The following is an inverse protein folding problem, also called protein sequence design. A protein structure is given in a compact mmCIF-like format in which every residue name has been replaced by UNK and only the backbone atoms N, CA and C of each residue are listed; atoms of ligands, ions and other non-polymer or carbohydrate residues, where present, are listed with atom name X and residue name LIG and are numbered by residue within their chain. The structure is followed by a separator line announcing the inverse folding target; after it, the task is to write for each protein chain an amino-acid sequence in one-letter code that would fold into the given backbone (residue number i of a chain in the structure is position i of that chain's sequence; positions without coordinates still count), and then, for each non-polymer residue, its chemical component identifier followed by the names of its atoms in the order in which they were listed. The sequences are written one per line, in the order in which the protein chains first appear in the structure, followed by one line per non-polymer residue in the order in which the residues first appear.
data_IF_483939325707
#
_entry.id   IF_483939325707
#
_cell.length_a   1.000
_cell.length_b   1.000
_cell.length_c   1.000
_cell.angle_alpha   90.00
_cell.angle_beta   90.00
_cell.angle_gamma   90.00
#
_symmetry.space_group_name_H-M   'P 1'
#
loop_
_entity.id
_entity.type
_entity.pdbx_description
1 polymer ?
#
# COMPACT_ATOMS: atom_id res chain seq x y z
N UNK A 1 -13.93 34.85 18.52
CA UNK A 1 -13.28 35.39 17.28
C UNK A 1 -13.16 36.44 16.80
N UNK A 2 -14.21 36.91 16.35
CA UNK A 2 -14.01 38.97 16.15
C UNK A 2 -13.03 39.59 16.88
N UNK A 3 -13.51 39.60 18.36
CA UNK A 3 -12.04 40.32 19.30
C UNK A 3 -10.60 39.74 18.93
N UNK A 4 -10.34 38.75 18.34
CA UNK A 4 -9.24 37.92 18.45
C UNK A 4 -8.43 37.87 17.87
N UNK A 5 -9.50 38.32 16.25
CA UNK A 5 -9.36 38.96 14.59
C UNK A 5 -8.79 40.06 14.69
N UNK A 6 -9.41 41.14 15.39
CA UNK A 6 -9.04 42.23 15.69
C UNK A 6 -7.90 43.13 15.89
N UNK A 7 -8.01 42.27 17.57
CA UNK A 7 -6.02 42.46 18.07
C UNK A 7 -5.31 42.05 17.79
N UNK A 8 -5.22 41.31 16.78
CA UNK A 8 -4.01 40.38 15.86
C UNK A 8 -3.88 41.23 14.78
N UNK A 9 -4.89 42.01 14.03
CA UNK A 9 -4.76 42.67 12.75
C UNK A 9 -3.88 43.98 12.93
N UNK A 10 -3.79 44.67 14.27
CA UNK A 10 -3.09 46.07 14.76
C UNK A 10 -1.99 45.48 14.82
N UNK A 11 -1.72 44.39 15.15
CA UNK A 11 0.05 43.35 15.31
C UNK A 11 0.62 43.10 14.26
N UNK A 12 -0.53 42.00 13.35
CA UNK A 12 0.32 41.68 11.89
C UNK A 12 -1.18 41.67 11.05
N UNK A 13 -1.33 42.42 10.01
CA UNK A 13 -2.34 42.48 8.93
C UNK A 13 -2.13 41.15 8.34
N UNK A 14 -1.19 40.29 7.79
CA UNK A 14 -1.03 39.30 7.46
C UNK A 14 -1.60 37.88 8.53
N UNK A 15 -1.32 38.14 9.65
CA UNK A 15 -1.79 37.14 10.53
C UNK A 15 -3.40 37.14 10.59
N UNK A 16 -4.00 38.74 10.73
CA UNK A 16 -5.00 38.97 10.56
C UNK A 16 -6.40 38.54 9.62
N UNK A 17 -5.24 38.51 8.19
CA UNK A 17 -5.66 37.80 7.09
C UNK A 17 -5.88 36.40 7.07
N UNK A 18 -5.12 35.66 7.62
CA UNK A 18 -5.09 34.33 7.26
C UNK A 18 -6.03 33.81 8.66
N UNK A 19 -6.34 34.58 9.85
CA UNK A 19 -7.53 33.90 10.72
C UNK A 19 -8.86 34.30 9.87
N UNK A 20 -8.68 34.85 8.90
CA UNK A 20 -10.15 35.73 8.14
C UNK A 20 -10.58 34.36 7.51
N UNK A 21 -9.11 33.92 6.55
CA UNK A 21 -9.21 32.93 5.73
C UNK A 21 -9.80 31.67 6.61
N UNK A 22 -9.44 31.18 7.50
CA UNK A 22 -9.48 30.04 8.18
C UNK A 22 -11.15 30.32 8.53
N UNK A 23 -11.51 31.58 9.38
CA UNK A 23 -12.50 31.16 9.99
C UNK A 23 -14.17 31.67 8.21
N UNK A 24 -13.54 31.81 6.98
CA UNK A 24 -14.13 31.84 5.84
C UNK A 24 -14.33 31.05 5.69
N UNK A 25 -13.77 29.43 5.56
CA UNK A 25 -13.60 28.49 5.10
C UNK A 25 -14.15 27.66 5.88
N UNK A 26 -14.06 27.76 7.28
CA UNK A 26 -14.83 26.67 8.36
C UNK A 26 -16.24 26.89 8.04
N UNK A 27 -16.81 28.35 7.88
CA UNK A 27 -18.39 28.43 7.68
C UNK A 27 -19.01 27.67 6.14
N UNK A 28 -17.61 27.95 4.73
CA UNK A 28 -18.37 27.16 4.14
C UNK A 28 -18.43 25.86 4.24
N UNK A 29 -17.66 24.93 4.97
CA UNK A 29 -17.76 23.58 5.43
C UNK A 29 -18.91 23.59 6.16
N UNK A 30 -19.72 24.62 7.10
CA UNK A 30 -20.64 24.26 8.00
C UNK A 30 -21.51 24.08 7.14
N UNK A 31 -21.47 25.30 6.03
CA UNK A 31 -22.66 25.70 5.49
C UNK A 31 -23.21 24.65 4.23
N UNK A 32 -21.85 23.35 4.04
CA UNK A 32 -22.02 22.23 3.27
C UNK A 32 -21.92 22.99 1.19
N UNK A 33 -21.15 24.02 1.30
CA UNK A 33 -20.91 24.37 0.01
C UNK A 33 -20.09 23.54 -0.89
N UNK A 34 -20.98 23.63 -2.59
CA UNK A 34 -20.41 22.64 -3.33
C UNK A 34 -18.75 23.23 -3.61
N UNK A 35 -18.61 22.16 -4.62
CA UNK A 35 -16.90 22.04 -4.82
C UNK A 35 -16.93 23.41 -5.68
N UNK A 36 -17.38 24.23 -6.63
CA UNK A 36 -17.38 25.10 -7.29
C UNK A 36 -17.48 26.72 -6.41
N UNK A 37 -18.40 26.63 -5.36
CA UNK A 37 -18.32 27.74 -3.87
C UNK A 37 -16.98 27.68 -3.41
N UNK A 38 -16.19 26.69 -3.32
CA UNK A 38 -14.49 26.47 -2.36
C UNK A 38 -13.73 27.00 -3.59
N UNK A 39 -13.79 26.47 -4.67
CA UNK A 39 -12.95 27.14 -5.67
C UNK A 39 -13.12 28.74 -6.02
N UNK A 40 -14.54 29.08 -6.13
CA UNK A 40 -14.54 30.62 -6.37
C UNK A 40 -13.91 31.22 -5.17
N UNK A 41 -14.42 30.69 -3.73
CA UNK A 41 -13.52 31.47 -2.35
C UNK A 41 -12.27 31.27 -2.60
N UNK A 42 -11.31 30.52 -3.07
CA UNK A 42 -9.94 30.43 -3.02
C UNK A 42 -9.61 31.58 -4.22
N UNK A 43 -10.22 31.95 -5.35
CA UNK A 43 -9.98 32.85 -6.72
C UNK A 43 -9.87 34.24 -5.69
N UNK A 44 -11.19 34.36 -4.90
CA UNK A 44 -11.60 35.75 -5.35
C UNK A 44 -10.71 36.05 -3.76
N UNK A 45 -10.24 35.39 -2.60
CA UNK A 45 -9.63 35.57 -1.39
C UNK A 45 -8.57 35.91 -1.88
N UNK A 46 -7.80 35.20 -2.82
CA UNK A 46 -6.47 35.40 -3.04
C UNK A 46 -6.30 36.48 -4.56
N UNK A 47 -7.26 37.02 -4.77
CA UNK A 47 -7.34 37.73 -6.35
C UNK A 47 -6.46 37.02 -7.50
N UNK A 48 -6.46 35.56 -7.46
CA UNK A 48 -6.22 35.23 -8.15
C UNK A 48 -6.62 34.00 -9.48
N UNK A 49 -7.05 33.78 -10.42
CA UNK A 49 -7.73 32.48 -11.06
C UNK A 49 -7.26 30.97 -10.32
N UNK A 50 -8.02 30.79 -9.47
CA UNK A 50 -7.85 29.25 -8.85
C UNK A 50 -8.63 28.66 -9.79
N UNK A 51 -7.59 27.35 -9.76
CA UNK A 51 -8.02 25.87 -10.75
C UNK A 51 -7.90 24.38 -9.69
N UNK A 52 -9.08 23.70 -9.96
CA UNK A 52 -9.10 22.63 -9.46
C UNK A 52 -9.03 21.59 -10.60
N UNK A 53 -8.15 20.45 -10.63
CA UNK A 53 -7.97 19.58 -11.18
C UNK A 53 -7.99 18.26 -10.69
N UNK A 54 -8.83 17.32 -10.96
CA UNK A 54 -8.93 16.00 -10.85
C UNK A 54 -9.40 14.92 -11.71
N UNK A 55 -7.93 14.50 -12.17
CA UNK A 55 -8.31 13.67 -13.24
C UNK A 55 -9.00 12.19 -13.50
N UNK A 56 -8.84 11.42 -12.12
CA UNK A 56 -9.80 10.17 -11.42
C UNK A 56 -11.45 10.62 -11.56
N UNK A 57 -11.46 12.01 -10.99
CA UNK A 57 -13.24 12.09 -10.44
C UNK A 57 -13.24 13.03 -11.89
N UNK A 58 -12.67 13.44 -13.13
CA UNK A 58 -13.23 13.97 -14.05
C UNK A 58 -13.38 15.61 -13.68
N UNK A 59 -13.14 15.88 -12.69
CA UNK A 59 -13.56 17.28 -12.11
C UNK A 59 -12.15 18.56 -12.62
N UNK A 60 -12.92 19.52 -13.48
CA UNK A 60 -12.24 20.45 -14.16
C UNK A 60 -12.99 21.77 -13.69
N UNK A 61 -12.52 22.71 -12.93
CA UNK A 61 -13.19 23.64 -12.14
C UNK A 61 -12.14 25.03 -12.37
N UNK A 62 -12.11 26.00 -12.85
CA UNK A 62 -11.55 27.15 -13.09
C UNK A 62 -12.10 28.18 -12.46
N UNK A 63 -11.82 29.28 -11.43
CA UNK A 63 -12.87 30.20 -11.32
C UNK A 63 -11.88 31.21 -11.08
N UNK A 64 -12.24 32.36 -11.89
CA UNK A 64 -11.35 34.02 -12.24
C UNK A 64 -11.33 34.68 -10.77
N UNK A 65 -10.37 35.44 -10.46
CA UNK A 65 -10.57 36.60 -9.19
C UNK A 65 -11.97 37.25 -9.44
N UNK A 66 -12.72 37.53 -10.25
CA UNK A 66 -14.45 38.36 -10.25
C UNK A 66 -15.52 37.02 -9.78
N UNK A 67 -14.60 35.87 -9.57
CA UNK A 67 -15.63 34.38 -9.09
C UNK A 67 -16.54 34.00 -9.86
N UNK A 68 -15.89 34.31 -11.39
CA UNK A 68 -17.10 33.60 -12.58
C UNK A 68 -16.05 32.39 -12.77
N UNK A 69 -16.42 31.25 -13.33
CA UNK A 69 -16.01 30.13 -13.67
C UNK A 69 -15.81 30.48 -15.38
N UNK A 70 -14.77 29.74 -15.41
CA UNK A 70 -14.41 29.97 -17.18
C UNK A 70 -12.99 28.96 -17.27
N UNK A 71 -13.79 27.90 -17.79
CA UNK A 71 -13.37 26.45 -18.21
C UNK A 71 -12.06 26.89 -19.35
N UNK A 72 -10.67 26.44 -19.14
CA UNK A 72 -9.53 25.76 -20.28
C UNK A 72 -9.30 24.65 -19.94
N UNK A 73 -8.87 24.34 -21.29
CA UNK A 73 -8.40 22.90 -21.80
C UNK A 73 -6.57 22.79 -21.42
N UNK A 74 -6.50 23.89 -21.36
CA UNK A 74 -4.64 24.26 -20.99
C UNK A 74 -4.05 23.30 -19.84
N UNK A 75 -3.08 22.53 -20.10
CA UNK A 75 -2.74 21.97 -18.59
C UNK A 75 -2.13 23.25 -17.53
N UNK A 76 -2.31 23.22 -16.45
CA UNK A 76 -1.66 24.20 -15.34
C UNK A 76 -0.25 24.18 -15.17
N UNK A 77 0.69 25.27 -15.13
CA UNK A 77 1.71 25.28 -15.40
C UNK A 77 2.12 24.65 -13.65
N UNK A 78 3.24 23.82 -13.70
CA UNK A 78 3.57 23.39 -12.68
C UNK A 78 4.16 24.08 -11.60
N UNK A 79 4.52 25.51 -12.02
CA UNK A 79 5.38 26.51 -11.38
C UNK A 79 4.29 27.14 -10.55
N UNK A 80 2.97 27.07 -10.91
CA UNK A 80 1.77 28.11 -9.66
C UNK A 80 1.81 26.81 -8.45
N UNK A 81 1.44 27.89 -7.56
CA UNK A 81 1.23 27.86 -5.73
C UNK A 81 0.29 26.84 -6.23
N UNK A 82 0.46 25.60 -5.61
CA UNK A 82 -0.49 24.48 -5.65
C UNK A 82 -0.63 23.80 -3.60
N UNK A 83 -1.85 23.17 -4.11
CA UNK A 83 -1.49 22.10 -2.53
C UNK A 83 -2.46 20.90 -3.63
N UNK A 84 -2.23 19.61 -2.77
CA UNK A 84 -2.90 18.66 -3.07
C UNK A 84 -3.97 18.08 -2.28
N UNK A 85 -5.16 17.68 -2.69
CA UNK A 85 -6.43 17.87 -1.72
C UNK A 85 -5.84 16.00 -0.82
N UNK A 86 -5.11 15.32 -1.42
CA UNK A 86 -4.68 13.85 -0.50
C UNK A 86 -3.21 13.72 -0.69
N UNK A 87 -2.47 13.54 0.34
CA UNK A 87 -0.92 12.90 -0.28
C UNK A 87 -0.54 12.01 -1.16
N UNK A 88 -1.42 11.17 -1.11
CA UNK A 88 -1.57 10.26 -2.26
C UNK A 88 -2.38 10.08 -3.41
N UNK A 89 -3.18 11.68 -3.46
CA UNK A 89 -4.45 11.34 -4.59
C UNK A 89 -3.61 12.40 -5.96
N UNK A 90 -4.03 12.13 -6.66
CA UNK A 90 -4.04 13.15 -8.26
C UNK A 90 -4.50 14.99 -7.89
N UNK A 91 -5.63 14.99 -7.13
CA UNK A 91 -6.43 16.22 -6.73
C UNK A 91 -5.89 17.11 -6.45
N UNK A 92 -5.64 18.21 -7.12
CA UNK A 92 -4.84 19.30 -6.78
C UNK A 92 -5.85 20.37 -7.09
N UNK A 93 -5.20 21.29 -6.10
CA UNK A 93 -6.00 22.89 -6.61
C UNK A 93 -4.65 23.65 -6.87
N UNK A 94 -4.65 24.70 -7.21
CA UNK A 94 -3.71 25.70 -7.92
C UNK A 94 -4.52 27.14 -8.32
N UNK A 95 -3.33 27.97 -7.73
CA UNK A 95 -3.58 29.49 -7.79
C UNK A 95 -2.71 30.59 -8.68
N UNK A 96 -3.25 30.38 -10.36
CA UNK A 96 -2.64 30.94 -11.26
C UNK A 96 -2.16 32.20 -11.27
N UNK A 97 -0.76 31.83 -11.01
CA UNK A 97 -0.04 33.43 -10.96
C UNK A 97 0.73 33.14 -11.77
N UNK A 98 1.31 34.11 -12.44
CA UNK A 98 2.37 34.78 -13.69
C UNK A 98 3.32 35.15 -13.16
N UNK A 99 4.30 33.98 -13.01
CA UNK A 99 5.98 33.96 -12.25
C UNK A 99 6.26 34.36 -13.85
N UNK A 100 6.78 35.69 -13.65
CA UNK A 100 7.63 36.02 -14.77
C UNK A 100 8.83 35.48 -15.34
N UNK A 101 8.98 34.93 -15.93
CA UNK A 101 10.26 33.94 -16.64
C UNK A 101 11.16 35.00 -16.76
N UNK A 102 12.49 34.27 -16.36
CA UNK A 102 13.79 35.17 -16.28
C UNK A 102 14.11 34.76 -17.92
N UNK A 103 13.50 35.80 -18.75
CA UNK A 103 14.18 35.77 -20.49
C UNK A 103 14.44 37.23 -20.42
N UNK A 104 15.97 37.74 -20.29
CA UNK A 104 16.63 38.92 -21.06
C UNK A 104 16.23 38.34 -22.70
N UNK A 105 16.17 38.87 -23.41
CA UNK A 105 16.24 38.79 -25.16
C UNK A 105 16.43 40.38 -25.33
N UNK A 106 17.11 40.75 -25.73
CA UNK A 106 17.71 42.45 -26.29
C UNK A 106 16.55 43.30 -26.88
N UNK A 107 15.72 44.02 -26.67
CA UNK A 107 14.99 45.00 -27.31
C UNK A 107 16.62 46.31 -27.47
N UNK A 108 16.73 46.05 -29.09
CA UNK A 108 16.99 47.10 -29.52
C UNK A 108 16.74 47.91 -30.97
N UNK A 109 16.29 48.91 -31.21
CA UNK A 109 16.04 49.41 -32.22
C UNK A 109 14.55 49.44 -32.81
N UNK A 110 13.60 50.02 -33.26
CA UNK A 110 13.75 51.51 -33.48
C UNK A 110 12.67 52.43 -34.57
N UNK A 111 11.80 52.56 -34.63
CA UNK A 111 11.36 53.92 -34.77
C UNK A 111 10.06 52.86 -36.48
N UNK A 112 9.02 53.98 -36.11
CA UNK A 112 7.87 54.51 -37.07
C UNK A 112 7.15 53.60 -38.10
N UNK A 113 6.05 53.65 -37.64
CA UNK A 113 4.93 53.33 -39.14
C UNK A 113 5.01 54.13 -40.22
N UNK A 114 4.45 54.47 -41.34
CA UNK A 114 2.78 53.57 -41.51
C UNK A 114 2.74 52.94 -43.18
N UNK A 115 1.63 52.61 -43.39
CA UNK A 115 0.31 52.08 -44.48
C UNK A 115 1.01 51.32 -45.53
N UNK A 116 -0.34 50.56 -46.01
CA UNK A 116 -0.94 50.04 -47.49
C UNK A 116 -0.74 48.66 -47.97
N UNK A 117 -1.41 48.27 -48.53
CA UNK A 117 -1.73 47.20 -49.59
C UNK A 117 -0.78 46.64 -50.03
N UNK A 118 -1.06 45.54 -50.85
CA UNK A 118 -1.97 44.57 -51.53
C UNK A 118 -0.92 43.45 -51.07
N UNK A 119 -2.60 42.42 -52.37
CA UNK A 119 -1.59 40.70 -52.78
C UNK A 119 0.00 40.43 -52.69
N UNK A 120 0.39 39.27 -52.56
CA UNK A 120 -0.49 38.10 -53.67
C UNK A 120 0.36 36.47 -53.66
N UNK A 121 -0.34 35.66 -54.13
CA UNK A 121 -0.41 33.96 -54.05
C UNK A 121 1.30 33.75 -54.15
N UNK A 122 1.59 32.71 -53.34
CA UNK A 122 1.63 30.76 -53.40
C UNK A 122 1.91 30.15 -52.67
N UNK A 123 0.82 29.36 -51.93
CA UNK A 123 0.84 28.02 -52.34
C UNK A 123 2.41 27.01 -52.52
N UNK A 124 2.24 26.37 -51.69
CA UNK A 124 2.47 24.54 -51.72
C UNK A 124 2.77 24.19 -50.16
N UNK A 125 2.10 23.52 -49.43
CA UNK A 125 1.30 21.79 -50.05
C UNK A 125 2.29 20.81 -49.53
N UNK A 126 1.25 19.57 -48.99
CA UNK A 126 1.93 18.54 -48.54
C UNK A 126 1.21 18.48 -47.08
N UNK A 127 0.51 17.77 -46.09
CA UNK A 127 0.15 16.53 -46.72
C UNK A 127 -0.10 15.46 -45.76
N UNK A 128 -1.05 15.16 -45.11
CA UNK A 128 -1.31 14.29 -44.00
C UNK A 128 -2.85 13.60 -43.88
N UNK A 129 -3.59 12.99 -44.64
CA UNK A 129 -4.94 12.71 -43.99
C UNK A 129 -4.98 11.73 -43.32
N UNK A 130 -6.08 11.72 -42.15
CA UNK A 130 -6.97 10.74 -41.69
C UNK A 130 -7.69 10.14 -42.42
N UNK A 131 -7.50 8.71 -42.25
CA UNK A 131 -8.65 8.01 -42.63
C UNK A 131 -9.14 6.78 -41.67
N UNK A 132 -10.50 7.06 -41.18
CA UNK A 132 -11.42 6.10 -40.48
C UNK A 132 -11.87 5.05 -41.39
N UNK A 133 -12.42 3.77 -40.11
CA UNK A 133 -12.96 2.37 -40.56
C UNK A 133 -13.13 2.10 -39.35
N UNK A 134 -14.62 1.88 -39.21
CA UNK A 134 -15.80 1.47 -39.17
C UNK A 134 -15.89 -0.02 -39.49
N UNK A 135 -16.09 -1.13 -38.25
CA UNK A 135 -17.25 -1.66 -37.90
C UNK A 135 -17.25 -3.34 -39.20
N UNK A 136 -17.21 -4.32 -38.10
CA UNK A 136 -17.34 -5.58 -38.85
C UNK A 136 -17.74 -6.44 -37.58
N UNK A 137 -19.21 -6.81 -37.48
CA UNK A 137 -20.22 -7.72 -36.81
C UNK A 137 -19.67 -9.08 -37.29
N UNK A 138 -19.88 -9.94 -36.19
CA UNK A 138 -20.67 -11.42 -36.14
C UNK A 138 -20.13 -13.10 -36.60
N UNK A 139 -20.37 -14.19 -35.87
CA UNK A 139 -20.16 -15.02 -35.51
C UNK A 139 -20.38 -16.32 -36.17
N UNK A 140 -19.85 -17.50 -36.32
CA UNK A 140 -20.16 -18.38 -37.12
C UNK A 140 -20.04 -19.79 -36.07
N UNK A 141 -20.92 -20.30 -35.39
CA UNK A 141 -21.66 -21.66 -35.08
C UNK A 141 -20.35 -23.11 -34.13
N UNK A 142 -21.45 -23.40 -33.51
CA UNK A 142 -21.13 -24.54 -32.72
C UNK A 142 -21.20 -25.87 -33.39
N UNK A 143 -21.50 -27.14 -32.35
CA UNK A 143 -20.31 -27.96 -32.47
C UNK A 143 -20.90 -29.23 -32.94
N UNK A 144 -19.80 -30.67 -32.83
CA UNK A 144 -19.82 -32.12 -33.42
C UNK A 144 -18.61 -32.57 -32.34
N UNK A 145 -18.99 -33.64 -31.39
CA UNK A 145 -19.64 -34.63 -31.33
C UNK A 145 -18.61 -35.73 -31.48
N UNK A 146 -18.41 -36.39 -30.19
CA UNK A 146 -17.34 -37.31 -30.02
C UNK A 146 -17.32 -38.25 -28.51
N UNK A 147 -18.00 -39.04 -28.17
CA UNK A 147 -17.83 -40.29 -27.21
C UNK A 147 -16.99 -41.42 -27.42
N UNK A 148 -16.38 -41.33 -26.53
CA UNK A 148 -16.07 -43.29 -25.98
C UNK A 148 -15.41 -43.22 -24.74
N UNK A 149 -15.90 -43.74 -23.90
CA UNK A 149 -15.52 -43.78 -22.43
C UNK A 149 -14.44 -45.34 -22.13
N UNK A 150 -13.89 -45.29 -20.70
CA UNK A 150 -14.17 -46.90 -20.15
C UNK A 150 -12.43 -47.11 -19.49
N UNK A 151 -13.00 -47.19 -18.17
CA UNK A 151 -12.05 -47.88 -17.30
C UNK A 151 -10.42 -47.72 -16.90
N UNK A 152 -10.01 -47.42 -16.30
CA UNK A 152 -8.92 -47.77 -15.43
C UNK A 152 -9.21 -49.43 -14.73
N UNK A 153 -8.10 -49.83 -13.55
CA UNK A 153 -7.08 -49.47 -12.89
C UNK A 153 -5.91 -50.43 -13.20
N UNK A 154 -4.70 -50.40 -13.20
CA UNK A 154 -3.63 -51.59 -13.06
C UNK A 154 -2.34 -51.10 -12.04
N UNK A 155 -2.20 -51.17 -10.95
CA UNK A 155 -0.89 -51.62 -10.05
C UNK A 155 0.08 -52.27 -10.82
N UNK A 156 1.09 -52.38 -10.11
CA UNK A 156 2.05 -52.78 -10.14
C UNK A 156 3.82 -52.01 -10.35
N UNK A 157 4.10 -52.96 -8.65
CA UNK A 157 5.32 -52.34 -8.18
C UNK A 157 6.52 -53.28 -8.63
N UNK A 158 7.42 -53.18 -7.90
CA UNK A 158 8.93 -54.06 -7.96
C UNK A 158 9.86 -54.09 -9.23
N UNK A 159 10.95 -53.61 -8.46
CA UNK A 159 12.03 -53.28 -7.66
C UNK A 159 13.22 -52.29 -8.13
N UNK A 160 13.99 -52.24 -6.69
CA UNK A 160 15.31 -52.30 -6.73
C UNK A 160 16.22 -51.53 -7.93
N UNK A 161 16.96 -50.44 -7.95
CA UNK A 161 18.17 -51.01 -7.69
C UNK A 161 19.45 -49.75 -6.68
N UNK A 162 20.12 -50.07 -5.88
CA UNK A 162 21.17 -49.29 -5.02
C UNK A 162 22.39 -49.47 -6.03
N UNK A 163 22.92 -48.04 -6.56
CA UNK A 163 24.49 -47.90 -6.33
C UNK A 163 24.71 -46.49 -6.34
N UNK A 164 25.98 -46.33 -5.54
CA UNK A 164 26.63 -45.09 -5.19
C UNK A 164 27.77 -45.20 -5.60
N UNK A 165 28.62 -44.35 -6.22
CA UNK A 165 30.32 -43.64 -6.53
C UNK A 165 29.79 -42.85 -6.67
N UNK A 166 30.43 -41.69 -6.35
CA UNK A 166 31.61 -40.98 -5.74
C UNK A 166 32.74 -40.36 -7.06
N UNK A 167 33.39 -39.36 -6.68
CA UNK A 167 34.60 -38.89 -7.27
C UNK A 167 34.41 -37.68 -8.49
N UNK A 168 34.58 -36.41 -8.42
CA UNK A 168 35.61 -35.91 -7.92
C UNK A 168 36.26 -34.85 -8.80
N UNK A 169 36.40 -34.06 -8.03
CA UNK A 169 38.00 -32.65 -8.27
C UNK A 169 37.68 -31.98 -9.74
N UNK A 170 37.92 -30.70 -9.33
CA UNK A 170 38.05 -29.75 -10.44
C UNK A 170 38.31 -27.88 -9.45
N UNK A 171 39.94 -28.41 -9.30
CA UNK A 171 40.50 -27.33 -8.78
C UNK A 171 40.25 -26.27 -9.80
N UNK A 172 39.84 -24.84 -9.34
CA UNK A 172 41.21 -23.87 -10.53
C UNK A 172 40.80 -22.71 -9.22
N UNK A 173 42.20 -21.74 -8.29
CA UNK A 173 42.61 -20.74 -7.97
C UNK A 173 42.33 -19.32 -9.13
N UNK A 174 42.08 -18.37 -8.30
CA UNK A 174 42.06 -17.23 -8.76
C UNK A 174 41.79 -16.09 -8.02
N UNK A 175 42.52 -15.52 -7.16
CA UNK A 175 43.01 -14.20 -6.20
C UNK A 175 41.75 -13.95 -6.66
N UNK A 176 41.48 -12.59 -5.44
CA UNK A 176 41.95 -10.96 -4.86
C UNK A 176 40.77 -10.65 -4.75
N UNK A 177 40.25 -10.05 -3.35
CA UNK A 177 40.33 -9.31 -2.48
C UNK A 177 40.08 -8.88 -1.29
N UNK A 178 41.27 -8.75 -0.53
CA UNK A 178 40.78 -8.69 0.93
C UNK A 178 40.97 -7.06 1.32
N UNK A 179 40.36 -6.45 2.47
CA UNK A 179 40.56 -5.40 3.03
C UNK A 179 39.54 -5.55 3.99
N UNK A 180 39.08 -5.25 5.67
CA UNK A 180 40.88 -4.99 6.52
C UNK A 180 39.47 -4.17 7.26
N UNK A 181 38.54 -4.59 8.25
CA UNK A 181 38.01 -3.60 9.21
C UNK A 181 39.48 -3.25 10.34
N UNK A 182 39.08 -2.04 10.65
CA UNK A 182 40.16 -1.72 11.77
C UNK A 182 39.15 -0.48 12.51
N UNK A 183 39.20 -0.88 14.27
CA UNK A 183 38.49 -0.06 14.76
C UNK A 183 39.56 0.49 15.71
N UNK A 184 38.84 2.11 16.20
CA UNK A 184 39.77 2.28 17.76
C UNK A 184 40.15 4.12 17.48
N UNK A 185 39.97 5.03 17.94
CA UNK A 185 39.50 5.22 19.70
C UNK A 185 39.98 6.52 19.80
N UNK A 186 39.60 6.87 20.63
CA UNK A 186 39.41 8.53 21.80
C UNK A 186 40.34 9.48 21.43
N UNK A 187 39.82 10.67 21.84
CA UNK A 187 40.75 11.33 22.55
C UNK A 187 39.84 13.28 22.29
N UNK A 188 40.18 13.83 23.16
CA UNK A 188 39.03 15.17 23.85
C UNK A 188 40.44 16.43 23.50
N UNK A 189 40.00 17.86 23.51
CA UNK A 189 40.46 18.92 24.09
C UNK A 189 39.31 20.15 23.65
N UNK A 190 38.55 20.87 24.47
CA UNK A 190 38.88 21.89 25.02
C UNK A 190 38.97 23.46 24.20
N UNK A 191 38.13 24.61 24.17
CA UNK A 191 38.11 25.57 24.76
C UNK A 191 39.64 26.74 24.35
N UNK A 192 38.93 28.04 24.05
CA UNK A 192 38.18 28.95 24.39
C UNK A 192 38.90 30.64 23.76
N UNK A 193 38.10 31.70 24.33
CA UNK A 193 38.40 33.22 23.92
C UNK A 193 38.05 33.63 23.07
N UNK A 194 37.87 34.90 22.37
CA UNK A 194 37.00 35.80 23.18
C UNK A 194 36.79 37.32 22.67
N UNK A 195 35.89 37.61 23.30
CA UNK A 195 35.78 39.18 23.39
C UNK A 195 35.57 39.70 22.45
N UNK A 196 34.48 40.88 21.66
CA UNK A 196 34.42 41.89 20.93
C UNK A 196 33.14 43.05 20.87
N UNK A 197 32.98 43.96 21.95
CA UNK A 197 31.42 44.63 21.55
C UNK A 197 32.23 46.08 21.26
N UNK A 198 31.34 46.46 20.05
CA UNK A 198 30.73 48.16 19.96
C UNK A 198 30.14 48.27 18.38
N UNK A 199 29.11 48.93 17.98
CA UNK A 199 28.59 49.90 18.43
C UNK A 199 27.68 50.87 17.44
N UNK A 200 26.45 51.27 17.69
CA UNK A 200 25.55 52.58 17.03
C UNK A 200 25.33 52.61 15.39
N UNK A 201 24.11 53.08 15.80
CA UNK A 201 22.97 53.54 15.01
C UNK A 201 23.02 54.04 13.42
N UNK A 202 22.26 54.11 12.88
CA UNK A 202 21.82 54.70 12.07
C UNK A 202 20.72 55.10 10.72
N UNK A 203 19.55 55.85 11.35
CA UNK A 203 18.09 55.77 10.39
C UNK A 203 18.18 56.35 9.32
N UNK A 204 17.32 56.11 8.50
CA UNK A 204 16.47 56.63 7.60
C UNK A 204 16.72 55.93 6.43
N UNK A 205 14.98 55.65 5.85
CA UNK A 205 14.25 56.37 4.78
C UNK A 205 15.04 55.64 3.18
N UNK A 206 13.70 54.72 2.90
CA UNK A 206 12.79 55.56 1.18
C UNK A 206 14.26 54.40 -0.05
N UNK A 207 13.69 53.22 -0.36
CA UNK A 207 13.85 52.55 -1.67
C UNK A 207 13.00 51.74 -2.08
N UNK A 208 12.00 52.20 -2.72
CA UNK A 208 11.11 51.36 -3.70
C UNK A 208 11.64 50.44 -4.72
N UNK A 209 12.07 49.30 -4.40
CA UNK A 209 12.31 48.53 -5.18
C UNK A 209 11.47 46.94 -5.56
N UNK A 210 11.79 47.22 -6.81
CA UNK A 210 10.45 45.76 -7.35
C UNK A 210 10.02 44.82 -6.24
N UNK A 211 8.86 44.62 -5.62
CA UNK A 211 8.76 44.01 -4.56
C UNK A 211 8.88 42.29 -5.03
N UNK A 212 9.86 41.70 -4.78
CA UNK A 212 9.90 40.01 -5.05
C UNK A 212 8.40 39.63 -4.09
N UNK A 213 7.59 38.72 -5.18
CA UNK A 213 6.45 37.97 -4.27
C UNK A 213 7.16 37.15 -3.91
N UNK A 214 6.95 37.02 -2.44
CA UNK A 214 7.72 35.67 -2.00
C UNK A 214 6.11 35.27 -1.21
N UNK A 215 5.85 33.98 -1.95
CA UNK A 215 4.64 33.32 -1.74
C UNK A 215 3.73 33.99 -0.23
N UNK A 216 2.65 34.45 -0.61
CA UNK A 216 2.05 35.21 0.62
C UNK A 216 1.60 34.07 1.63
N UNK A 217 1.77 34.68 3.16
CA UNK A 217 1.45 33.23 4.30
C UNK A 217 -0.39 33.19 4.04
N UNK A 218 -0.72 34.10 3.31
CA UNK A 218 -2.04 34.21 3.40
C UNK A 218 -2.40 33.57 2.07
N UNK A 219 -1.77 33.11 1.09
CA UNK A 219 -2.11 32.22 -0.32
C UNK A 219 -1.59 30.81 0.39
N UNK A 220 -0.82 30.52 1.16
CA UNK A 220 -0.37 29.21 1.88
C UNK A 220 -1.36 28.70 2.73
N UNK A 221 -2.29 29.75 3.50
CA UNK A 221 -3.02 29.05 3.78
C UNK A 221 -4.51 29.11 3.58
N UNK A 222 -5.09 29.98 2.49
CA UNK A 222 -5.85 29.57 1.60
C UNK A 222 -5.91 28.38 0.79
N UNK A 223 -4.66 27.74 0.22
CA UNK A 223 -4.38 26.50 -0.45
C UNK A 223 -4.70 25.43 0.76
N UNK A 224 -4.34 25.56 1.49
CA UNK A 224 -4.22 24.67 2.75
C UNK A 224 -5.96 24.17 3.17
N UNK A 225 -6.40 25.58 3.84
CA UNK A 225 -7.83 25.53 3.99
C UNK A 225 -9.00 25.12 2.99
N UNK A 226 -8.64 25.30 1.59
CA UNK A 226 -9.25 25.21 0.59
C UNK A 226 -9.21 23.71 0.17
N UNK A 227 -7.75 22.92 -0.03
CA UNK A 227 -7.67 22.11 -0.36
C UNK A 227 -8.38 20.85 1.19
N UNK A 228 -8.60 21.01 2.13
CA UNK A 228 -8.67 20.64 3.28
C UNK A 228 -10.34 20.91 2.96
N UNK A 229 -11.42 21.31 2.66
CA UNK A 229 -12.56 21.68 2.88
C UNK A 229 -12.97 20.84 1.44
N UNK A 230 -12.48 21.05 0.30
CA UNK A 230 -12.97 20.15 -0.52
C UNK A 230 -12.77 19.13 -0.74
N UNK A 231 -11.30 18.17 -0.04
CA UNK A 231 -10.97 16.90 0.07
C UNK A 231 -12.63 16.35 0.97
N UNK A 232 -12.79 17.51 1.87
CA UNK A 232 -14.39 16.96 2.98
C UNK A 232 -15.56 16.51 1.83
N UNK A 233 -15.56 17.33 0.97
CA UNK A 233 -16.86 17.74 -0.20
C UNK A 233 -16.74 16.61 -1.14
N UNK A 234 -15.47 16.46 -2.11
CA UNK A 234 -15.32 15.64 -2.69
C UNK A 234 -15.47 13.81 -2.37
N UNK A 235 -15.06 13.87 -1.39
CA UNK A 235 -15.69 12.65 -0.10
C UNK A 235 -16.75 12.61 0.28
N UNK A 236 -17.61 13.11 0.11
CA UNK A 236 -18.97 13.28 0.54
C UNK A 236 -19.83 13.09 -0.45
N UNK A 237 -19.75 13.85 -1.77
CA UNK A 237 -20.59 13.65 -3.02
C UNK A 237 -20.08 12.81 -3.91
N UNK A 238 -19.14 11.57 -3.05
CA UNK A 238 -18.89 10.36 -4.20
C UNK A 238 -19.32 9.78 -3.73
N UNK A 239 -20.34 9.42 -2.39
CA UNK A 239 -21.26 8.75 -1.33
C UNK A 239 -19.86 7.76 -1.62
N UNK A 240 -19.04 8.00 -0.91
CA UNK A 240 -17.72 7.00 -0.35
C UNK A 240 -18.27 6.82 1.14
N UNK A 241 -18.96 5.37 1.23
CA UNK A 241 -19.28 4.69 2.34
C UNK A 241 -17.49 4.43 2.68
N UNK A 242 -17.10 4.65 3.71
CA UNK A 242 -15.75 4.39 4.33
C UNK A 242 -14.89 3.01 3.16
N UNK A 243 -13.89 3.26 2.38
CA UNK A 243 -13.45 2.08 1.99
C UNK A 243 -13.22 0.45 2.65
N UNK A 244 -13.70 1.42 3.65
CA UNK A 244 -13.66 -0.41 4.90
C UNK A 244 -15.20 -0.17 5.22
N UNK A 245 -16.26 -0.53 4.41
CA UNK A 245 -17.65 -0.62 4.85
C UNK A 245 -17.92 -2.11 5.37
N UNK A 246 -17.83 -2.31 6.70
CA UNK A 246 -18.13 -3.93 6.88
C UNK A 246 -18.85 -4.66 6.13
N UNK A 247 -20.50 -4.04 6.49
CA UNK A 247 -21.01 -4.72 5.25
C UNK A 247 -21.17 -5.07 4.00
N UNK A 248 -20.52 -3.83 3.48
CA UNK A 248 -20.11 -4.26 1.95
C UNK A 248 -19.24 -5.28 1.95
N UNK A 249 -18.22 -5.46 2.84
CA UNK A 249 -17.16 -6.64 2.76
C UNK A 249 -17.75 -7.96 2.92
N UNK A 250 -18.48 -8.22 4.21
CA UNK A 250 -19.30 -9.16 4.48
C UNK A 250 -20.37 -9.59 3.34
N UNK A 251 -20.66 -8.51 2.41
CA UNK A 251 -21.90 -8.77 1.30
C UNK A 251 -20.89 -9.77 0.41
N UNK A 252 -19.60 -9.08 -0.07
CA UNK A 252 -18.91 -9.59 -1.10
C UNK A 252 -18.36 -10.62 -1.01
N UNK A 253 -18.04 -10.90 0.13
CA UNK A 253 -17.53 -12.44 1.15
C UNK A 253 -18.37 -13.44 1.24
N UNK A 254 -19.79 -12.97 1.40
CA UNK A 254 -20.98 -14.33 1.28
C UNK A 254 -21.07 -14.46 -0.26
N UNK A 255 -20.64 -15.98 -0.27
CA UNK A 255 -21.34 -16.85 -1.31
C UNK A 255 -22.44 -17.54 -1.49
N UNK A 256 -23.83 -16.55 -0.91
CA UNK A 256 -25.34 -17.07 -0.42
C UNK A 256 -25.66 -16.03 -0.78
N UNK A 257 -24.89 -14.59 -0.84
CA UNK A 257 -25.51 -13.29 -1.62
C UNK A 257 -25.68 -13.41 -3.38
N UNK A 258 -26.61 -12.64 -3.81
CA UNK A 258 -26.88 -12.38 -5.51
C UNK A 258 -25.82 -11.90 -5.74
N UNK A 259 -25.18 -12.31 -7.35
CA UNK A 259 -23.68 -11.67 -7.46
C UNK A 259 -24.08 -10.24 -8.09
N UNK A 260 -25.26 -10.05 -8.73
CA UNK A 260 -25.20 -8.74 -8.38
C UNK A 260 -25.41 -7.49 -7.66
N UNK A 261 -25.13 -8.17 -6.22
CA UNK A 261 -25.16 -7.34 -4.69
C UNK A 261 -24.18 -7.52 -4.81
N UNK A 262 -23.45 -8.34 -4.76
CA UNK A 262 -21.73 -8.65 -4.35
C UNK A 262 -20.85 -8.03 -5.47
N UNK A 263 -21.10 -7.96 -6.50
CA UNK A 263 -20.60 -6.98 -7.97
C UNK A 263 -21.01 -5.48 -6.83
N UNK A 264 -22.08 -4.85 -6.67
CA UNK A 264 -22.71 -3.31 -6.33
C UNK A 264 -21.35 -3.34 -4.89
N UNK A 265 -21.17 -4.46 -3.75
CA UNK A 265 -20.62 -4.00 -2.84
C UNK A 265 -18.31 -3.86 -3.24
N UNK A 266 -18.41 -4.68 -4.79
CA UNK A 266 -16.97 -4.40 -5.00
C UNK A 266 -16.48 -3.22 -5.73
N UNK A 267 -17.85 -2.56 -6.16
CA UNK A 267 -17.61 -1.35 -6.96
C UNK A 267 -17.77 -0.21 -5.67
N UNK A 268 -18.69 -0.37 -4.82
CA UNK A 268 -18.72 0.61 -3.86
C UNK A 268 -17.54 0.42 -3.18
N UNK A 269 -16.66 -0.61 -2.98
CA UNK A 269 -15.46 -0.49 -1.69
C UNK A 269 -14.10 -0.44 -2.94
N UNK A 270 -14.15 0.46 -4.26
CA UNK A 270 -13.30 0.60 -5.37
C UNK A 270 -12.83 -0.30 -5.74
N UNK A 271 -12.90 -1.38 -6.01
CA UNK A 271 -12.09 -2.53 -6.33
C UNK A 271 -12.47 -2.71 -7.84
N UNK A 272 -11.60 -2.85 -8.52
CA UNK A 272 -11.78 -3.13 -10.38
C UNK A 272 -11.49 -4.41 -10.14
N UNK A 273 -12.85 -4.89 -10.92
CA UNK A 273 -13.48 -6.09 -11.34
C UNK A 273 -12.91 -6.98 -12.27
N UNK A 274 -11.69 -6.07 -13.08
CA UNK A 274 -10.78 -6.92 -14.05
C UNK A 274 -9.61 -7.49 -13.11
N UNK A 275 -9.14 -7.14 -12.00
CA UNK A 275 -8.07 -7.63 -11.42
C UNK A 275 -8.40 -8.51 -10.69
N UNK A 276 -7.64 -9.22 -10.15
CA UNK A 276 -7.76 -10.91 -8.82
C UNK A 276 -7.70 -9.90 -8.05
N UNK A 277 -8.31 -10.65 -6.89
CA UNK A 277 -8.77 -9.76 -5.33
C UNK A 277 -8.34 -11.20 -4.24
N UNK A 278 -7.82 -10.91 -3.40
CA UNK A 278 -7.84 -11.86 -2.66
C UNK A 278 -8.45 -11.37 -1.33
N UNK A 279 -8.92 -12.52 -0.04
CA UNK A 279 -9.45 -11.93 0.80
C UNK A 279 -8.40 -12.79 2.16
N UNK A 280 -8.65 -11.75 2.95
CA UNK A 280 -7.43 -11.82 4.51
C UNK A 280 -8.61 -11.69 5.72
N UNK A 281 -8.13 -12.85 6.12
CA UNK A 281 -8.56 -13.21 6.93
C UNK A 281 -7.76 -13.46 8.70
N UNK A 282 -7.72 -12.16 8.96
CA UNK A 282 -7.20 -11.69 10.68
C UNK A 282 -7.32 -12.32 11.87
N UNK A 283 -6.53 -12.57 12.93
CA UNK A 283 -7.41 -12.88 13.73
C UNK A 283 -7.86 -11.76 14.41
N UNK A 284 -9.04 -12.02 15.12
CA UNK A 284 -10.06 -11.39 15.97
C UNK A 284 -10.26 -9.51 15.63
N UNK A 285 -9.53 -9.86 14.16
CA UNK A 285 -10.48 -8.82 13.34
C UNK A 285 -10.90 -8.52 12.36
N UNK A 286 -11.49 -7.44 11.54
CA UNK A 286 -12.44 -7.73 10.38
C UNK A 286 -11.36 -8.29 9.64
N UNK A 287 -12.89 -9.11 8.22
CA UNK A 287 -12.26 -9.95 7.08
C UNK A 287 -12.31 -8.28 5.90
N UNK A 288 -10.67 -8.38 5.08
CA UNK A 288 -10.25 -7.45 4.91
C UNK A 288 -10.34 -7.82 3.04
N UNK A 289 -10.32 -7.48 1.95
CA UNK A 289 -10.35 -7.52 0.48
C UNK A 289 -9.04 -6.74 -0.14
N UNK A 290 -8.37 -7.29 -0.57
CA UNK A 290 -7.11 -6.68 -1.09
C UNK A 290 -6.56 -6.90 -2.79
N UNK A 291 -6.13 -5.96 -3.83
CA UNK A 291 -5.79 -6.87 -4.68
C UNK A 291 -4.88 -7.54 -4.21
N UNK A 292 -4.23 -8.45 -5.77
CA UNK A 292 -3.94 -9.66 -5.70
C UNK A 292 -2.16 -9.04 -5.59
N UNK A 293 -1.60 -8.16 -5.89
CA UNK A 293 -0.38 -7.16 -5.59
C UNK A 293 0.06 -6.43 -4.36
N UNK A 294 -1.02 -6.59 -3.88
CA UNK A 294 -1.06 -5.72 -2.51
C UNK A 294 -0.79 -7.07 -1.57
N UNK A 295 0.84 -6.27 -0.85
CA UNK A 295 1.28 -7.27 0.36
C UNK A 295 0.11 -7.24 1.21
N UNK A 296 -0.03 -8.47 2.14
CA UNK A 296 -0.72 -8.68 3.31
C UNK A 296 -0.08 -7.96 4.03
N UNK A 297 0.18 -7.15 4.92
CA UNK A 297 0.71 -6.46 5.82
C UNK A 297 -0.58 -6.78 7.04
N UNK A 298 -0.14 -7.44 8.16
CA UNK A 298 -0.84 -7.56 9.21
C UNK A 298 -0.09 -7.62 10.40
N UNK A 299 -0.61 -6.98 11.74
CA UNK A 299 0.14 -7.30 13.13
C UNK A 299 -0.90 -8.07 13.79
N UNK A 300 0.02 -9.15 13.06
CA UNK A 300 -0.61 -10.78 14.18
C UNK A 300 -0.94 -12.08 13.10
N UNK A 301 -1.74 -12.66 13.51
CA UNK A 301 -1.64 -14.13 13.21
C UNK A 301 -3.39 -13.80 11.91
N UNK A 302 -2.52 -13.93 10.77
CA UNK A 302 -3.34 -14.01 9.13
C UNK A 302 -3.60 -14.62 8.54
N UNK A 303 -4.35 -15.50 7.73
CA UNK A 303 -4.74 -15.90 6.87
C UNK A 303 -5.25 -15.69 5.66
N UNK A 304 -4.52 -15.81 4.60
CA UNK A 304 -4.45 -15.46 2.95
C UNK A 304 -4.89 -16.18 2.08
N UNK A 305 -6.11 -15.81 1.23
CA UNK A 305 -6.77 -16.94 0.63
C UNK A 305 -6.23 -16.73 -0.81
N UNK A 306 -6.26 -17.45 -1.77
CA UNK A 306 -5.61 -16.97 -3.17
C UNK A 306 -6.71 -15.70 -4.02
N UNK A 307 -5.48 -15.45 -4.89
CA UNK A 307 -5.92 -14.04 -5.35
C UNK A 307 -7.17 -14.75 -6.96
N UNK A 308 -7.99 -14.47 -6.74
CA UNK A 308 -9.23 -14.88 -7.75
C UNK A 308 -10.11 -13.80 -8.24
N UNK A 309 -11.29 -13.74 -9.26
CA UNK A 309 -11.47 -12.56 -10.22
C UNK A 309 -12.43 -12.45 -8.23
N UNK A 310 -13.01 -11.13 -8.99
CA UNK A 310 -14.30 -10.48 -7.78
C UNK A 310 -15.40 -11.72 -6.93
N UNK A 311 -15.53 -11.94 -8.11
CA UNK A 311 -17.39 -12.93 -8.04
C UNK A 311 -16.53 -14.44 -7.13
N UNK A 312 -15.36 -14.92 -6.86
CA UNK A 312 -15.09 -15.86 -6.47
C UNK A 312 -14.19 -15.57 -4.78
N UNK A 313 -14.04 -14.01 -4.57
CA UNK A 313 -13.86 -13.91 -3.58
C UNK A 313 -14.26 -14.50 -2.35
N UNK A 314 -15.34 -15.52 -2.14
CA UNK A 314 -16.12 -16.13 -1.26
C UNK A 314 -15.83 -17.62 -0.74
N UNK A 315 -14.49 -18.00 -1.76
CA UNK A 315 -14.05 -19.16 -2.09
C UNK A 315 -12.55 -18.61 -1.10
N UNK A 316 -12.11 -17.77 -1.85
CA UNK A 316 -10.90 -17.05 -1.09
C UNK A 316 -10.87 -16.97 0.14
N UNK A 317 -12.12 -16.34 0.63
CA UNK A 317 -12.43 -15.75 2.02
C UNK A 317 -12.51 -17.34 2.71
N UNK A 318 -12.96 -18.30 2.04
CA UNK A 318 -12.98 -20.53 3.05
C UNK A 318 -12.07 -20.50 3.02
N UNK A 319 -11.09 -20.06 2.05
CA UNK A 319 -9.56 -20.65 2.14
C UNK A 319 -8.48 -19.65 2.62
N UNK A 320 -9.09 -18.16 3.45
CA UNK A 320 -8.16 -17.72 4.34
C UNK A 320 -8.38 -18.24 5.82
N UNK A 321 -9.77 -18.33 6.02
CA UNK A 321 -10.47 -18.76 7.09
C UNK A 321 -9.35 -19.93 7.41
N UNK A 322 -9.52 -20.89 6.65
CA UNK A 322 -8.70 -22.20 6.52
C UNK A 322 -7.19 -22.00 6.87
N UNK A 323 -6.80 -21.33 6.21
CA UNK A 323 -5.34 -20.81 6.39
C UNK A 323 -4.72 -20.27 7.84
N UNK A 324 -5.63 -19.73 7.81
CA UNK A 324 -5.89 -18.49 9.53
C UNK A 324 -5.65 -19.97 10.40
N UNK A 325 -6.46 -20.95 10.67
CA UNK A 325 -6.05 -22.38 11.47
C UNK A 325 -4.81 -22.39 11.85
N UNK A 326 -3.99 -22.59 10.71
CA UNK A 326 -2.09 -22.82 10.71
C UNK A 326 -1.72 -21.99 11.01
N UNK A 327 -2.15 -20.58 11.10
CA UNK A 327 -1.10 -19.90 12.10
C UNK A 327 -0.81 -20.04 13.49
N UNK A 328 0.33 -19.73 13.78
CA UNK A 328 1.00 -19.56 15.32
C UNK A 328 1.02 -18.03 15.80
N UNK A 329 1.31 -17.93 17.17
CA UNK A 329 2.12 -16.78 17.50
C UNK A 329 3.07 -16.43 17.57
N UNK A 330 3.71 -16.95 16.86
CA UNK A 330 5.49 -17.10 16.99
C UNK A 330 6.01 -16.79 17.98
N UNK A 331 5.69 -17.26 19.11
CA UNK A 331 6.28 -17.25 20.31
C UNK A 331 7.36 -18.45 20.32
N UNK A 332 8.22 -18.46 21.57
CA UNK A 332 8.70 -20.00 21.84
C UNK A 332 7.94 -20.86 22.04
N UNK A 333 6.73 -20.95 23.00
CA UNK A 333 6.09 -22.11 23.57
C UNK A 333 4.50 -21.74 22.29
N UNK A 334 4.34 -21.02 21.61
CA UNK A 334 3.66 -20.95 20.42
C UNK A 334 4.51 -20.88 19.19
N UNK A 335 5.59 -21.95 18.52
CA UNK A 335 6.12 -21.05 17.47
C UNK A 335 5.45 -21.82 16.31
N UNK A 336 5.50 -21.35 14.62
CA UNK A 336 5.14 -21.10 13.38
C UNK A 336 4.60 -20.10 12.81
N UNK A 337 4.12 -20.26 11.52
CA UNK A 337 4.27 -19.05 11.27
C UNK A 337 2.53 -18.28 11.36
N UNK A 338 3.41 -16.62 11.69
CA UNK A 338 2.19 -15.84 11.82
C UNK A 338 1.02 -15.77 10.60
N UNK A 339 1.69 -15.47 9.41
CA UNK A 339 0.89 -15.22 7.97
C UNK A 339 0.98 -16.89 7.07
N UNK A 340 -0.31 -17.43 7.15
CA UNK A 340 -0.16 -18.57 6.41
C UNK A 340 -0.92 -17.76 4.78
N UNK A 341 -0.17 -18.59 4.08
CA UNK A 341 -1.04 -18.37 2.53
C UNK A 341 -1.83 -19.70 2.04
N UNK A 342 -3.28 -19.68 1.87
CA UNK A 342 -3.76 -21.02 1.36
C UNK A 342 -3.07 -21.65 0.53
N UNK A 343 -2.81 -21.13 -0.67
CA UNK A 343 -2.33 -21.63 -1.71
C UNK A 343 -0.92 -22.66 -1.36
N UNK A 344 0.08 -22.31 -0.17
CA UNK A 344 0.97 -23.16 -0.11
C UNK A 344 0.86 -24.48 0.83
N UNK A 345 -0.63 -24.20 1.58
CA UNK A 345 -1.08 -25.40 2.31
C UNK A 345 -1.01 -26.62 1.38
N UNK A 346 -1.21 -27.04 0.24
CA UNK A 346 -1.98 -27.99 -0.52
C UNK A 346 -2.51 -28.61 0.39
N UNK A 347 -2.19 -29.95 -0.16
CA UNK A 347 -3.20 -31.37 0.64
C UNK A 347 -2.92 -31.41 1.88
N UNK A 348 -2.17 -30.35 2.71
CA UNK A 348 -2.46 -30.41 4.32
C UNK A 348 -3.42 -29.79 4.98
N UNK A 349 -3.86 -28.98 4.27
CA UNK A 349 -5.31 -28.35 4.38
C UNK A 349 -6.49 -29.15 4.67
N UNK A 350 -6.72 -30.07 3.84
CA UNK A 350 -7.73 -31.07 4.10
C UNK A 350 -7.61 -31.51 5.63
N UNK A 351 -6.52 -31.49 6.55
CA UNK A 351 -6.47 -31.46 8.07
C UNK A 351 -7.67 -30.79 8.67
N UNK A 352 -7.73 -29.58 8.03
CA UNK A 352 -8.43 -28.54 8.76
C UNK A 352 -10.07 -28.99 8.60
N UNK A 353 -10.49 -29.94 7.99
CA UNK A 353 -11.77 -30.07 8.14
C UNK A 353 -11.95 -31.37 8.96
N UNK A 354 -11.31 -32.25 9.32
CA UNK A 354 -11.34 -33.16 9.69
C UNK A 354 -11.01 -33.11 11.41
N UNK A 355 -10.16 -32.15 11.47
CA UNK A 355 -9.86 -31.16 12.88
C UNK A 355 -10.35 -30.17 13.36
N UNK A 356 -11.59 -30.29 14.40
CA UNK A 356 -12.49 -28.97 14.78
C UNK A 356 -12.29 -28.32 15.88
N UNK A 357 -12.20 -27.42 16.35
CA UNK A 357 -12.04 -26.87 16.64
C UNK A 357 -12.50 -27.16 18.70
N UNK A 358 -11.93 -27.16 19.49
CA UNK A 358 -12.55 -27.74 20.55
C UNK A 358 -12.82 -28.62 20.92
N UNK A 359 -12.61 -29.71 19.79
CA UNK A 359 -12.87 -31.21 19.98
C UNK A 359 -11.65 -31.96 20.44
N UNK A 360 -11.61 -33.42 20.54
CA UNK A 360 -10.68 -33.84 21.69
C UNK A 360 -9.61 -34.11 20.87
N UNK A 361 -8.56 -33.68 21.13
CA UNK A 361 -7.26 -33.41 20.32
C UNK A 361 -6.84 -34.86 20.44
N UNK A 362 -6.63 -35.15 19.15
CA UNK A 362 -5.47 -36.47 18.77
C UNK A 362 -4.32 -36.52 19.73
N UNK A 363 -4.47 -38.37 19.67
CA UNK A 363 -3.09 -38.72 21.23
C UNK A 363 -2.18 -38.37 20.72
N UNK A 364 -1.74 -37.89 19.57
CA UNK A 364 -0.13 -37.17 19.21
C UNK A 364 0.11 -35.92 19.73
N UNK A 365 -1.24 -34.97 19.42
CA UNK A 365 -1.39 -33.71 20.32
C UNK A 365 -1.16 -33.72 21.37
N UNK A 366 -2.21 -34.46 22.25
CA UNK A 366 -2.26 -34.52 23.69
C UNK A 366 -0.84 -34.93 24.20
N UNK A 367 -0.28 -35.85 23.52
CA UNK A 367 1.40 -36.15 23.80
C UNK A 367 2.45 -34.77 24.09
N UNK A 368 2.34 -34.08 22.78
CA UNK A 368 3.07 -33.16 22.69
C UNK A 368 2.38 -31.50 23.78
N UNK A 369 1.14 -31.29 23.80
CA UNK A 369 1.00 -30.35 24.90
C UNK A 369 1.52 -31.02 26.44
N UNK A 370 1.08 -32.06 27.09
CA UNK A 370 1.49 -32.74 27.99
C UNK A 370 2.89 -32.65 28.24
N UNK A 371 4.11 -32.66 27.56
CA UNK A 371 5.43 -32.75 27.18
C UNK A 371 5.60 -31.13 27.08
N UNK A 372 4.93 -30.36 26.54
CA UNK A 372 5.35 -28.71 26.23
C UNK A 372 4.87 -28.17 27.74
N UNK A 373 3.99 -28.82 28.53
CA UNK A 373 3.81 -28.53 29.48
C UNK A 373 4.74 -28.51 30.92
N UNK A 374 5.41 -29.40 30.69
CA UNK A 374 6.40 -29.90 31.82
C UNK A 374 8.12 -29.18 31.52
N UNK A 375 7.85 -28.90 30.30
CA UNK A 375 9.14 -28.74 29.45
C UNK A 375 9.06 -27.40 28.44
N UNK A 376 9.29 -25.70 29.16
CA UNK A 376 9.18 -25.08 28.66
C UNK A 376 9.88 -24.97 27.02
N UNK A 377 11.00 -25.56 26.62
CA UNK A 377 12.23 -25.63 25.60
C UNK A 377 11.69 -26.09 24.54
N UNK A 378 10.39 -27.48 24.76
CA UNK A 378 10.29 -28.22 23.77
C UNK A 378 9.60 -27.61 22.54
N UNK A 379 8.52 -26.92 22.64
CA UNK A 379 8.18 -26.77 21.65
C UNK A 379 8.71 -25.56 20.71
N UNK A 380 9.59 -25.34 20.92
CA UNK A 380 10.76 -24.23 20.03
C UNK A 380 11.41 -25.40 19.57
N UNK A 381 12.12 -26.15 20.38
CA UNK A 381 12.86 -27.23 19.46
C UNK A 381 12.26 -28.15 18.54
N UNK A 382 11.16 -28.77 19.18
CA UNK A 382 10.26 -29.78 18.17
C UNK A 382 10.02 -28.82 16.87
N UNK A 383 9.77 -27.52 16.76
CA UNK A 383 9.24 -26.73 15.52
C UNK A 383 10.11 -26.74 14.71
N UNK A 384 11.67 -26.58 15.65
CA UNK A 384 12.72 -26.26 14.66
C UNK A 384 13.08 -27.83 13.65
N UNK A 385 13.22 -28.24 14.25
CA UNK A 385 13.49 -29.66 13.96
C UNK A 385 12.17 -30.26 13.19
N UNK A 386 11.25 -29.96 13.06
CA UNK A 386 10.36 -29.97 11.87
C UNK A 386 10.22 -29.23 10.91
N UNK A 387 10.93 -27.63 10.78
CA UNK A 387 10.99 -26.61 9.82
C UNK A 387 12.18 -26.90 9.16
N UNK A 388 13.19 -27.37 9.98
CA UNK A 388 14.43 -27.38 9.12
C UNK A 388 14.83 -28.50 8.35
N UNK A 389 15.86 -28.08 7.36
CA UNK A 389 16.43 -29.63 6.57
C UNK A 389 17.12 -30.41 6.74
N UNK A 390 17.62 -29.78 7.89
CA UNK A 390 18.53 -30.75 9.47
C UNK A 390 18.85 -30.09 11.01
N UNK A 391 19.46 -31.50 11.40
CA UNK A 391 19.80 -31.10 13.35
C UNK A 391 20.57 -29.54 13.13
N UNK A 392 21.47 -29.48 12.48
CA UNK A 392 22.08 -28.06 12.67
C UNK A 392 21.41 -27.06 12.25
N UNK A 393 20.89 -26.76 11.15
CA UNK A 393 19.80 -25.57 10.80
C UNK A 393 18.75 -25.86 11.81
N UNK A 394 18.24 -26.80 12.89
CA UNK A 394 17.45 -26.34 13.43
C UNK A 394 17.95 -26.10 14.72
N UNK A 395 19.34 -26.87 15.47
CA UNK A 395 20.23 -25.97 16.63
C UNK A 395 20.73 -24.56 16.32
N UNK A 396 20.85 -24.41 14.75
CA UNK A 396 21.24 -22.81 14.51
C UNK A 396 20.09 -21.86 15.25
N UNK A 397 18.80 -22.08 14.55
CA UNK A 397 17.72 -21.95 14.20
C UNK A 397 17.38 -20.82 15.92
N UNK A 398 17.68 -22.55 16.82
CA UNK A 398 16.98 -21.96 18.02
C UNK A 398 18.48 -21.56 19.02
N UNK A 399 19.22 -20.95 18.32
CA UNK A 399 20.78 -21.12 19.19
C UNK A 399 20.99 -21.91 20.59
N UNK A 400 21.15 -23.04 20.01
CA UNK A 400 21.48 -23.98 20.88
C UNK A 400 23.10 -24.71 19.86
N UNK A 401 24.00 -25.30 21.24
CA UNK A 401 24.40 -26.27 20.36
C UNK A 401 23.73 -27.74 20.25
N UNK A 402 24.94 -28.05 19.02
CA UNK A 402 24.15 -29.13 18.56
C UNK A 402 24.44 -30.81 19.55
N UNK A 403 25.22 -30.55 20.18
CA UNK A 403 25.51 -31.89 21.42
C UNK A 403 23.91 -31.60 22.51
N UNK A 404 23.72 -30.08 22.93
CA UNK A 404 22.48 -29.47 23.73
C UNK A 404 21.29 -30.38 22.67
N UNK A 405 21.15 -30.00 21.27
CA UNK A 405 19.88 -30.51 20.74
C UNK A 405 19.54 -31.51 21.06
N UNK A 406 20.89 -32.46 20.60
CA UNK A 406 21.06 -34.28 20.81
C UNK A 406 20.21 -34.48 21.89
N UNK A 407 20.82 -34.29 23.36
CA UNK A 407 20.58 -34.33 24.50
C UNK A 407 18.54 -34.05 24.89
N UNK A 408 18.01 -32.82 24.14
CA UNK A 408 16.74 -32.27 24.04
C UNK A 408 15.79 -33.29 23.59
N UNK A 409 16.32 -33.62 22.12
CA UNK A 409 15.39 -34.67 21.74
C UNK A 409 15.67 -35.41 21.94
N UNK A 410 16.56 -36.77 22.83
CA UNK A 410 16.52 -37.48 23.50
C UNK A 410 15.55 -37.45 24.59
N UNK A 411 15.79 -36.75 25.13
CA UNK A 411 14.52 -36.38 25.90
C UNK A 411 12.98 -36.32 25.87
N UNK A 412 13.35 -35.15 24.79
CA UNK A 412 11.80 -35.52 24.14
C UNK A 412 11.15 -36.73 23.28
N UNK A 413 11.98 -37.54 22.91
CA UNK A 413 11.57 -38.85 22.15
C UNK A 413 10.97 -39.68 23.31
N UNK A 414 11.11 -39.87 24.96
CA UNK A 414 11.38 -40.15 25.89
C UNK A 414 9.65 -39.67 26.30
N UNK A 415 9.54 -38.38 26.47
CA UNK A 415 8.20 -37.54 27.00
C UNK A 415 7.34 -37.82 25.95
N UNK A 416 6.94 -38.26 24.43
CA UNK A 416 6.29 -37.88 23.24
C UNK A 416 6.17 -40.05 23.21
N UNK A 417 7.02 -40.55 23.70
CA UNK A 417 7.39 -42.09 22.96
C UNK A 417 7.28 -42.39 21.45
N UNK A 418 7.77 -41.50 20.85
CA UNK A 418 8.04 -41.83 19.37
C UNK A 418 9.17 -41.34 19.07
N UNK A 419 10.21 -42.15 17.96
CA UNK A 419 11.82 -41.05 17.87
C UNK A 419 11.30 -39.67 17.07
N UNK A 420 11.63 -38.68 16.92
CA UNK A 420 11.26 -37.41 15.88
C UNK A 420 12.62 -37.34 15.21
N UNK A 421 13.37 -38.20 15.45
CA UNK A 421 15.09 -38.28 14.14
C UNK A 421 14.78 -38.86 13.01
N UNK A 422 13.85 -39.81 12.89
CA UNK A 422 13.37 -40.64 11.56
C UNK A 422 12.76 -39.74 10.79
N UNK A 423 12.59 -40.15 9.72
CA UNK A 423 11.57 -39.72 8.17
C UNK A 423 10.11 -39.60 8.78
N UNK A 424 9.79 -40.89 9.18
CA UNK A 424 8.70 -41.46 9.49
C UNK A 424 7.99 -40.28 11.16
N UNK A 425 8.83 -40.24 12.13
CA UNK A 425 8.95 -39.23 13.15
C UNK A 425 8.60 -37.98 13.12
N UNK A 426 9.32 -37.48 12.10
CA UNK A 426 9.34 -36.37 12.08
C UNK A 426 8.20 -35.86 11.44
N UNK A 427 7.71 -36.35 10.39
CA UNK A 427 6.71 -36.67 9.26
C UNK A 427 5.38 -36.53 10.38
N UNK A 428 5.21 -37.53 11.40
CA UNK A 428 4.12 -37.88 12.50
C UNK A 428 4.35 -36.51 12.81
N UNK A 429 5.32 -35.55 14.05
CA UNK A 429 5.68 -34.76 14.33
C UNK A 429 5.55 -32.98 13.66
N UNK A 430 5.53 -33.28 12.22
CA UNK A 430 4.93 -32.10 11.44
C UNK A 430 3.06 -31.99 11.23
N UNK A 431 2.88 -33.27 11.12
CA UNK A 431 1.15 -33.54 11.42
C UNK A 431 0.68 -33.15 12.66
N UNK A 432 1.44 -33.49 13.73
CA UNK A 432 0.67 -33.14 15.46
C UNK A 432 1.05 -32.01 15.83
N UNK A 433 1.82 -30.91 15.06
CA UNK A 433 2.62 -29.86 15.09
C UNK A 433 1.39 -29.05 14.28
N UNK A 434 0.89 -29.40 13.07
CA UNK A 434 -0.47 -28.42 12.22
C UNK A 434 -1.70 -29.05 12.99
N UNK A 435 -1.96 -30.36 13.29
CA UNK A 435 -3.25 -30.66 14.01
C UNK A 435 -3.16 -29.70 15.26
N UNK A 436 -2.31 -29.35 16.19
CA UNK A 436 -1.85 -28.64 17.44
C UNK A 436 -2.85 -27.19 17.23
N UNK A 437 -2.15 -26.64 16.07
CA UNK A 437 -2.66 -25.20 15.50
C UNK A 437 -4.18 -25.29 15.05
N UNK A 438 -4.60 -25.99 14.73
CA UNK A 438 -6.40 -26.22 14.13
C UNK A 438 -6.97 -26.80 15.18
N UNK A 439 -6.61 -27.46 15.95
CA UNK A 439 -7.43 -27.90 17.36
C UNK A 439 -7.82 -26.54 18.31
N UNK A 440 -7.31 -25.38 18.04
CA UNK A 440 -7.22 -24.26 18.90
C UNK A 440 -8.68 -23.68 18.81
N UNK A 441 -9.29 -23.20 19.76
CA UNK A 441 -10.67 -22.54 19.39
C UNK A 441 -10.47 -21.14 18.67
#
# INVERSE_FOLDING_TARGET
MKELAGRLTALDPDAGAAVRVIAYFDRLAESRAGVEALVRAAAVLSGCPARLVDPERRVHVRVEPDGVRRDTDEPPDPRWPSARLSPDGTATLWLERAGVASGVVDADLGGSAPRTLTADRTDTGRGGAASYAVDGDRPGVAPRGGDTGRTGPASGGLATDRAGAAAGVGDTDRTGSASGASKADRGAASQAVGTGRAGAVASRVGGAGPSRVAPSVVDAVILERAAGVLRLVLDRTRGRAPADDPALVETLLDGTAPEAARLHAARRLGLDTSVPARALAPLNERPRVVPAGTQADAVGRLGVGPAVPVLELPRSWTEARTALRFTAEGTPQDPGPRVVYAEELGGIALLADLVVPGAEPPPDVRALETAAATTPWLSATLHAVASTASLRAAASEINVHHSTLQDRLAHAEHLLGWPVRTPQGRLRLQLALAMRHLARP
#
